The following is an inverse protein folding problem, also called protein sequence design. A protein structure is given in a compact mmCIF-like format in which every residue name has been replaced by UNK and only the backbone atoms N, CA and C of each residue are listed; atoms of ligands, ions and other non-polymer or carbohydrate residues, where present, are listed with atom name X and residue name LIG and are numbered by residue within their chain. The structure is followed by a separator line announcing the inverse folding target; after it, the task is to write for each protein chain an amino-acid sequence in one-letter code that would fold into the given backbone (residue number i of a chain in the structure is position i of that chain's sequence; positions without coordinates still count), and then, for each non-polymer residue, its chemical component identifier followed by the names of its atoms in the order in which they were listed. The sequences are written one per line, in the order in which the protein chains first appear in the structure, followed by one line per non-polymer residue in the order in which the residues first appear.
data_IF_866854046884
#
_entry.id   IF_866854046884
#
_cell.length_a   1.000
_cell.length_b   1.000
_cell.length_c   1.000
_cell.angle_alpha   90.00
_cell.angle_beta   90.00
_cell.angle_gamma   90.00
#
_symmetry.space_group_name_H-M   'P 1'
#
loop_
_entity.id
_entity.type
_entity.pdbx_description
1 polymer ?
#
# COMPACT_ATOMS: atom_id res chain seq x y z
N UNK A 1 15.73 15.31 13.10
CA UNK A 1 15.98 14.36 13.02
C UNK A 1 14.50 13.73 13.36
N UNK A 2 13.79 13.22 14.22
CA UNK A 2 12.82 12.57 14.42
C UNK A 2 11.57 13.11 14.06
N UNK A 3 11.58 14.53 13.92
CA UNK A 3 10.53 15.00 12.87
C UNK A 3 9.72 14.65 11.98
N UNK A 4 11.34 14.33 11.35
CA UNK A 4 11.32 13.83 9.77
C UNK A 4 11.03 12.47 10.05
N UNK A 5 10.97 11.44 10.78
CA UNK A 5 10.35 10.52 10.73
C UNK A 5 9.26 10.03 11.04
N UNK A 6 8.65 11.11 12.02
CA UNK A 6 7.62 11.05 12.10
C UNK A 6 6.82 11.44 11.26
N UNK A 7 6.77 12.51 10.07
CA UNK A 7 6.40 12.96 8.68
C UNK A 7 6.13 11.16 7.80
N UNK A 8 7.29 10.92 7.91
CA UNK A 8 7.69 9.57 6.93
C UNK A 8 6.81 8.81 7.68
N UNK A 9 6.52 8.50 8.85
CA UNK A 9 5.68 7.18 9.24
C UNK A 9 4.65 7.72 9.05
N UNK A 10 3.99 8.79 9.06
CA UNK A 10 2.45 9.38 8.61
C UNK A 10 2.38 9.46 6.84
N UNK A 11 3.15 9.70 6.66
CA UNK A 11 2.94 8.98 4.84
C UNK A 11 2.86 8.37 4.29
N UNK A 12 4.00 7.50 5.14
CA UNK A 12 3.70 5.95 5.04
C UNK A 12 2.02 4.49 5.54
N UNK A 13 1.61 5.89 6.59
CA UNK A 13 0.18 5.15 6.91
C UNK A 13 -0.52 5.60 6.15
N UNK A 14 -0.91 6.91 5.77
CA UNK A 14 -1.38 7.73 4.19
C UNK A 14 -1.83 6.72 3.06
N UNK A 15 -0.28 6.49 2.60
CA UNK A 15 -0.21 5.65 1.82
C UNK A 15 -0.24 4.13 1.55
N UNK A 16 -0.71 3.71 2.65
CA UNK A 16 -1.40 2.12 2.94
C UNK A 16 -2.64 2.05 2.84
N UNK A 17 -3.10 3.15 3.45
CA UNK A 17 -4.71 3.70 3.57
C UNK A 17 -5.06 3.37 1.90
N UNK A 18 -4.61 4.41 1.48
CA UNK A 18 -4.81 4.76 -0.34
C UNK A 18 -4.57 3.37 -0.79
N UNK A 19 -3.37 2.81 -1.24
CA UNK A 19 -3.77 1.57 -1.89
C UNK A 19 -4.55 0.58 -0.93
N UNK A 20 -4.92 0.52 -0.05
CA UNK A 20 -5.58 -0.49 0.32
C UNK A 20 -7.34 -0.11 0.09
N UNK A 21 -7.40 0.83 -0.04
CA UNK A 21 -8.85 0.94 -0.64
C UNK A 21 -8.95 1.16 -2.05
N UNK A 22 -7.68 1.36 -3.12
CA UNK A 22 -7.48 1.40 -4.49
C UNK A 22 -7.67 -0.65 -4.58
N UNK A 23 -6.70 -0.90 -3.90
CA UNK A 23 -6.84 -2.88 -4.35
C UNK A 23 -8.23 -3.40 -3.32
N UNK A 24 -8.74 -2.72 -2.86
CA UNK A 24 -10.16 -3.51 -2.49
C UNK A 24 -10.90 -3.85 -3.32
N UNK A 25 -10.82 -3.31 -4.66
CA UNK A 25 -11.84 -4.29 -5.61
C UNK A 25 -11.37 -5.36 -6.08
N UNK A 26 -10.35 -5.31 -6.00
CA UNK A 26 -9.28 -6.61 -6.54
C UNK A 26 -9.33 -7.89 -5.54
N UNK A 27 -10.11 -7.56 -4.09
CA UNK A 27 -10.12 -8.69 -3.60
C UNK A 27 -11.47 -8.88 -3.13
N UNK A 28 -12.32 -8.15 -3.54
CA UNK A 28 -13.90 -8.29 -3.00
C UNK A 28 -14.65 -8.10 -4.63
N UNK A 29 -13.92 -7.65 -5.71
CA UNK A 29 -15.11 -7.54 -6.71
C UNK A 29 -16.27 -9.64 -7.45
N UNK A 30 -15.19 -10.57 -6.97
CA UNK A 30 -15.88 -12.04 -7.16
C UNK A 30 -16.99 -12.19 -6.36
N UNK A 31 -16.48 -11.93 -5.00
CA UNK A 31 -17.32 -12.69 -3.81
C UNK A 31 -19.14 -11.71 -3.55
N UNK A 32 -18.67 -10.10 -4.18
CA UNK A 32 -19.73 -9.03 -4.41
C UNK A 32 -20.41 -9.26 -5.20
N UNK A 33 -19.58 -9.73 -6.52
CA UNK A 33 -20.73 -10.20 -7.84
C UNK A 33 -21.57 -10.83 -8.16
N UNK A 34 -21.13 -12.01 -7.03
CA UNK A 34 -21.85 -13.24 -6.99
C UNK A 34 -22.67 -13.42 -6.06
N UNK A 35 -22.69 -12.20 -5.09
CA UNK A 35 -23.48 -12.11 -3.60
C UNK A 35 -23.83 -12.64 -3.45
N UNK A 36 -22.30 -13.53 -3.05
CA UNK A 36 -22.12 -14.82 -1.77
C UNK A 36 -21.99 -13.84 -0.63
N UNK A 37 -21.28 -12.79 -0.71
CA UNK A 37 -21.16 -11.83 0.66
C UNK A 37 -21.83 -10.42 0.49
N UNK A 38 -22.20 -9.86 1.33
CA UNK A 38 -22.32 -8.46 1.38
C UNK A 38 -21.15 -7.40 1.46
N UNK A 39 -21.33 -6.22 0.50
CA UNK A 39 -19.81 -5.40 0.52
C UNK A 39 -19.15 -4.77 1.69
N UNK A 40 -20.20 -4.83 2.54
CA UNK A 40 -19.56 -4.76 4.14
C UNK A 40 -18.49 -5.60 4.80
N UNK A 41 -18.81 -7.25 4.85
CA UNK A 41 -18.77 -8.34 5.45
C UNK A 41 -17.42 -8.55 4.08
N UNK A 42 -17.25 -8.44 3.13
CA UNK A 42 -16.28 -8.73 2.14
C UNK A 42 -14.92 -7.63 2.19
N UNK A 43 -15.62 -6.23 2.84
CA UNK A 43 -14.31 -5.40 2.82
C UNK A 43 -13.73 -5.77 4.26
N UNK A 44 -14.53 -6.29 5.50
CA UNK A 44 -13.99 -6.52 6.60
C UNK A 44 -13.37 -8.20 6.44
N UNK A 45 -13.41 -8.87 5.52
CA UNK A 45 -12.61 -10.36 5.27
C UNK A 45 -11.46 -9.55 4.63
N UNK A 46 -11.48 -8.73 3.91
CA UNK A 46 -10.10 -8.04 2.80
C UNK A 46 -9.19 -7.51 3.59
N UNK A 47 -9.55 -6.73 4.35
CA UNK A 47 -9.04 -5.45 5.83
C UNK A 47 -8.16 -7.06 6.45
N UNK A 48 -9.09 -7.95 7.36
CA UNK A 48 -8.19 -8.92 8.04
C UNK A 48 -7.35 -10.01 7.34
N UNK A 49 -7.87 -10.34 6.44
CA UNK A 49 -6.55 -10.95 5.18
C UNK A 49 -5.65 -10.26 5.38
N UNK A 50 -5.44 -8.90 4.76
CA UNK A 50 -4.53 -8.19 4.05
C UNK A 50 -3.91 -7.97 5.80
N UNK A 51 -4.37 -7.41 6.63
CA UNK A 51 -3.64 -7.46 7.57
C UNK A 51 -2.66 -8.55 8.21
N UNK A 52 -3.46 -10.13 7.99
CA UNK A 52 -2.56 -10.74 8.33
C UNK A 52 -1.46 -11.17 7.12
N UNK A 53 -1.58 -11.17 5.87
CA UNK A 53 -0.99 -11.09 5.02
C UNK A 53 0.59 -10.05 5.05
N UNK A 54 0.66 -8.62 5.65
CA UNK A 54 1.33 -8.04 5.96
C UNK A 54 2.41 -7.86 6.86
N UNK A 55 1.32 -8.90 8.37
CA UNK A 55 1.99 -9.21 9.54
C UNK A 55 2.98 -10.81 9.09
N UNK A 56 2.90 -11.42 8.23
CA UNK A 56 3.51 -12.33 7.83
C UNK A 56 4.40 -12.57 6.72
N UNK A 57 3.93 -11.54 5.75
CA UNK A 57 5.01 -10.78 4.64
C UNK A 57 6.41 -10.39 4.46
N UNK A 58 7.22 -10.44 5.74
CA UNK A 58 8.67 -9.80 5.58
C UNK A 58 9.64 -10.39 4.41
N UNK A 59 9.52 -11.38 4.13
CA UNK A 59 10.61 -11.91 3.52
C UNK A 59 10.12 -11.16 1.91
N UNK A 60 8.72 -11.43 1.71
CA UNK A 60 8.68 -10.56 0.10
C UNK A 60 9.05 -9.34 0.11
N UNK A 61 8.71 -8.45 1.60
CA UNK A 61 8.81 -7.06 1.13
C UNK A 61 10.53 -6.96 1.17
N UNK A 62 11.73 -7.72 1.60
CA UNK A 62 13.14 -7.86 1.69
C UNK A 62 13.38 -8.07 0.51
N UNK A 63 12.64 -8.95 0.22
CA UNK A 63 13.25 -9.30 -1.95
C UNK A 63 12.83 -8.16 -1.81
N UNK A 64 11.63 -7.74 -2.86
CA UNK A 64 11.57 -6.62 -3.51
C UNK A 64 12.17 -5.51 -3.47
N UNK A 65 12.69 -5.38 -1.86
CA UNK A 65 13.70 -4.18 -1.81
C UNK A 65 15.08 -4.30 -2.21
N UNK A 66 15.50 -5.55 -2.07
CA UNK A 66 17.10 -5.85 -2.57
C UNK A 66 17.45 -5.72 -3.86
N UNK A 67 15.72 -5.64 -4.85
CA UNK A 67 16.44 -6.09 -6.41
C UNK A 67 15.57 -4.77 -7.00
N UNK A 68 15.26 -3.44 -6.18
CA UNK A 68 15.07 -2.59 -6.37
C UNK A 68 15.94 -1.06 -6.40
N UNK A 69 16.38 -1.22 -5.31
CA UNK A 69 17.06 -0.32 -4.78
C UNK A 69 18.89 -0.83 -4.29
N UNK A 70 20.12 -0.58 -4.85
CA UNK A 70 21.09 -0.65 -4.72
C UNK A 70 22.15 0.12 -3.75
N UNK A 71 22.05 -0.28 -2.33
CA UNK A 71 22.70 0.31 -1.11
C UNK A 71 23.59 0.71 -1.40
N UNK A 72 25.09 0.29 -1.98
CA UNK A 72 25.70 0.90 -2.51
C UNK A 72 26.13 2.08 -3.13
N UNK A 73 25.24 2.12 -4.13
CA UNK A 73 24.66 3.56 -4.68
C UNK A 73 24.29 4.77 -4.32
N UNK A 74 22.82 4.33 -3.85
CA UNK A 74 22.15 5.24 -2.64
C UNK A 74 22.08 4.87 -1.72
N UNK A 75 22.47 5.99 -0.46
CA UNK A 75 22.17 6.12 0.77
C UNK A 75 20.43 6.26 1.05
N UNK A 76 19.85 5.49 1.52
CA UNK A 76 18.63 5.46 1.77
C UNK A 76 18.23 6.63 3.05
N UNK A 77 17.64 7.94 2.64
CA UNK A 77 17.59 8.83 3.71
C UNK A 77 15.66 8.83 3.73
N UNK A 78 15.59 8.76 4.90
CA UNK A 78 13.89 9.61 5.26
C UNK A 78 13.53 10.71 4.21
N UNK A 79 14.28 11.45 3.55
CA UNK A 79 14.02 12.12 2.20
C UNK A 79 13.41 11.78 1.46
N UNK A 80 14.47 10.63 0.88
CA UNK A 80 14.44 9.97 -0.30
C UNK A 80 12.94 8.70 -0.06
N UNK A 81 12.66 8.43 1.02
CA UNK A 81 11.31 7.30 1.31
C UNK A 81 10.66 8.23 0.90
N UNK A 82 10.26 9.70 1.58
CA UNK A 82 9.36 10.27 1.76
C UNK A 82 8.48 11.09 0.17
N UNK A 83 10.13 10.63 -0.68
CA UNK A 83 9.81 11.26 -1.84
C UNK A 83 9.20 9.93 -2.90
N UNK A 84 9.33 9.03 -2.65
CA UNK A 84 8.86 7.68 -3.08
C UNK A 84 7.40 7.52 -2.90
N UNK A 85 6.83 7.85 -1.64
CA UNK A 85 5.38 7.52 -1.05
C UNK A 85 4.95 9.01 -1.51
N UNK A 86 5.47 10.31 -1.47
CA UNK A 86 4.20 11.17 -2.23
C UNK A 86 4.23 10.89 -3.86
N UNK A 87 4.97 10.49 -4.23
CA UNK A 87 4.96 9.68 -5.65
C UNK A 87 3.79 8.48 -5.87
N UNK A 88 3.88 7.66 -4.87
CA UNK A 88 3.28 6.76 -5.10
C UNK A 88 1.51 7.21 -4.78
N UNK A 89 1.95 8.19 -3.72
CA UNK A 89 0.25 8.68 -3.17
C UNK A 89 -0.26 9.76 -4.37
N UNK A 90 0.34 10.29 -5.26
CA UNK A 90 -0.28 10.74 -6.39
C UNK A 90 -0.38 10.57 -7.46
N UNK A 91 0.28 9.33 -7.55
CA UNK A 91 -0.09 8.36 -9.10
C UNK A 91 -1.60 7.59 -8.58
N UNK A 92 -1.51 6.99 -7.17
CA UNK A 92 -2.63 6.03 -6.78
C UNK A 92 -3.80 7.24 -6.55
N UNK A 93 -3.91 8.58 -6.29
CA UNK A 93 -5.45 9.26 -6.49
C UNK A 93 -5.15 9.23 -8.00
N UNK A 94 -4.53 9.75 -8.68
CA UNK A 94 -4.72 9.65 -10.27
C UNK A 94 -5.19 8.71 -10.96
N UNK A 95 -4.89 7.31 -10.71
CA UNK A 95 -5.49 6.56 -11.27
C UNK A 95 -6.70 6.01 -10.33
N UNK A 96 -6.91 6.01 -9.31
CA UNK A 96 -8.30 5.53 -8.70
C UNK A 96 -8.98 6.85 -9.69
N UNK A 97 -8.67 7.92 -9.25
CA UNK A 97 -10.01 9.26 -9.94
C UNK A 97 -10.21 8.69 -11.82
N UNK A 98 -9.35 7.90 -12.23
CA UNK A 98 -10.02 8.06 -13.36
C UNK A 98 -10.12 6.36 -13.41
N UNK A 99 -10.68 5.48 -12.57
CA UNK A 99 -10.80 3.92 -12.31
C UNK A 99 -10.04 3.08 -12.62
N UNK A 100 -8.79 3.21 -13.00
CA UNK A 100 -7.91 2.56 -13.66
C UNK A 100 -7.04 2.16 -12.52
N UNK A 101 -7.28 0.13 -12.33
CA UNK A 101 -6.29 -0.46 -11.54
C UNK A 101 -4.95 -0.53 -11.82
N UNK A 102 -4.48 -0.05 -10.28
CA UNK A 102 -2.94 0.42 -10.67
C UNK A 102 -2.44 -0.48 -9.21
#
# INVERSE_FOLDING_TARGET
MLTLVLIVILAALVFEFINGFHDTANSIATVVATKVLSPGWAVILAAGMNLLGALTGTAVAMTIASGLLNTDVVTVTPQVILCALLGGIVWNLITWWKGLPS
#
